data_IF_173360078610
#
_entry.id   IF_173360078610
#
_cell.length_a   1.000
_cell.length_b   1.000
_cell.length_c   1.000
_cell.angle_alpha   90.00
_cell.angle_beta   90.00
_cell.angle_gamma   90.00
#
_symmetry.space_group_name_H-M   'P 1'
#
loop_
_entity.id
_entity.type
_entity.pdbx_description
1 polymer ?
#
# COMPACT_ATOMS: atom_id res chain seq x y z
N UNK A 1 29.76 -36.79 0.58
CA UNK A 1 29.19 -35.57 1.58
C UNK A 1 29.02 -34.76 1.29
N UNK A 2 28.02 -34.23 1.41
CA UNK A 2 26.44 -33.24 0.47
C UNK A 2 27.57 -31.84 1.01
N UNK A 3 27.72 -31.23 0.51
CA UNK A 3 28.14 -29.70 0.61
C UNK A 3 26.78 -28.94 0.87
N UNK A 4 26.66 -28.45 2.86
CA UNK A 4 25.17 -27.38 3.19
C UNK A 4 25.95 -26.16 2.39
N UNK A 5 25.20 -25.98 1.11
CA UNK A 5 25.26 -24.95 0.49
C UNK A 5 24.64 -24.09 1.20
N UNK A 6 25.43 -22.76 1.72
CA UNK A 6 25.14 -22.42 2.68
C UNK A 6 23.48 -21.00 1.54
N UNK A 7 22.53 -20.96 2.40
CA UNK A 7 21.46 -20.22 1.83
C UNK A 7 22.03 -19.03 2.04
N UNK A 8 21.91 -18.37 0.90
CA UNK A 8 22.31 -17.03 1.01
C UNK A 8 21.71 -16.12 1.96
N UNK A 9 21.93 -14.71 2.13
CA UNK A 9 20.73 -13.96 2.80
C UNK A 9 20.02 -13.64 2.09
N UNK A 10 19.66 -13.36 1.01
CA UNK A 10 18.66 -13.23 -0.18
C UNK A 10 17.78 -14.00 -0.50
N UNK A 11 18.01 -15.60 -0.23
CA UNK A 11 17.20 -16.71 -0.60
C UNK A 11 16.64 -16.95 0.85
N UNK A 12 17.25 -16.75 2.08
CA UNK A 12 16.76 -16.30 3.08
C UNK A 12 15.74 -15.62 3.26
N UNK A 13 15.69 -14.12 2.88
CA UNK A 13 14.40 -13.42 2.68
C UNK A 13 13.45 -13.57 1.89
N UNK A 14 13.54 -13.95 0.90
CA UNK A 14 12.71 -14.82 -0.34
C UNK A 14 11.96 -15.76 0.36
N UNK A 15 12.14 -16.61 1.34
CA UNK A 15 12.01 -18.04 1.78
C UNK A 15 10.98 -17.34 2.88
N UNK A 16 11.63 -16.43 3.52
CA UNK A 16 9.98 -15.68 4.83
C UNK A 16 9.22 -14.89 4.20
N UNK A 17 9.91 -14.02 3.14
CA UNK A 17 8.36 -13.50 2.31
C UNK A 17 7.51 -14.39 1.99
N UNK A 18 7.60 -15.54 1.16
CA UNK A 18 6.88 -16.34 0.50
C UNK A 18 6.20 -17.32 1.76
N UNK A 19 7.05 -17.53 3.12
CA UNK A 19 6.19 -18.20 4.37
C UNK A 19 5.30 -17.25 4.71
N UNK A 20 5.52 -16.41 5.15
CA UNK A 20 4.55 -15.06 5.62
C UNK A 20 3.24 -14.53 4.59
N UNK A 21 3.76 -14.60 3.63
CA UNK A 21 2.68 -14.83 2.42
C UNK A 21 1.35 -15.54 2.60
N UNK A 22 2.17 -16.79 2.45
CA UNK A 22 0.90 -18.21 2.73
C UNK A 22 0.01 -18.31 4.18
N UNK A 23 1.08 -17.75 5.11
CA UNK A 23 0.71 -17.84 6.37
C UNK A 23 -0.37 -17.13 6.60
N UNK A 24 -0.28 -15.40 6.02
CA UNK A 24 -1.74 -14.24 5.75
C UNK A 24 -2.37 -14.89 4.85
N UNK A 25 -2.32 -15.17 3.71
CA UNK A 25 -2.98 -14.77 2.65
C UNK A 25 -3.82 -16.58 2.55
N UNK A 26 -3.61 -17.84 3.22
CA UNK A 26 -4.05 -18.59 3.06
C UNK A 26 -4.62 -19.56 4.26
N UNK A 27 -3.49 -19.14 5.17
CA UNK A 27 -4.23 -20.22 6.79
C UNK A 27 -4.47 -18.93 8.16
N UNK A 28 -4.22 -18.32 7.94
CA UNK A 28 -4.47 -17.31 9.40
C UNK A 28 -5.59 -16.00 9.05
N UNK A 29 -6.57 -17.03 8.04
CA UNK A 29 -7.64 -16.77 7.33
C UNK A 29 -9.00 -16.39 7.97
N UNK A 30 -10.01 -15.40 8.54
CA UNK A 30 -11.43 -15.42 8.60
C UNK A 30 -12.17 -14.76 8.08
N UNK A 31 -13.55 -15.03 7.97
CA UNK A 31 -14.76 -14.51 7.32
C UNK A 31 -14.73 -13.18 7.36
N UNK A 32 -14.47 -12.43 8.29
CA UNK A 32 -14.75 -11.41 8.84
C UNK A 32 -13.54 -10.53 7.86
N UNK A 33 -12.34 -10.62 8.60
CA UNK A 33 -11.26 -10.24 7.52
C UNK A 33 -11.04 -10.17 6.27
N UNK A 34 -11.85 -11.57 5.87
CA UNK A 34 -12.20 -11.47 4.32
C UNK A 34 -12.95 -10.72 3.43
N UNK A 35 -14.05 -10.18 4.27
CA UNK A 35 -15.27 -9.25 3.87
C UNK A 35 -14.23 -7.50 4.03
N UNK A 36 -13.64 -7.56 5.42
CA UNK A 36 -12.97 -6.17 5.46
C UNK A 36 -12.36 -5.52 4.93
N UNK A 37 -11.16 -6.47 4.58
CA UNK A 37 -10.22 -5.82 4.14
C UNK A 37 -9.99 -5.49 2.29
N UNK A 38 -11.04 -6.41 1.32
CA UNK A 38 -11.59 -5.87 0.44
C UNK A 38 -12.08 -4.79 0.05
N UNK A 39 -12.96 -4.23 1.24
CA UNK A 39 -14.00 -3.17 1.67
C UNK A 39 -13.10 -2.04 1.94
N UNK A 40 -11.91 -2.58 3.32
CA UNK A 40 -11.21 -0.81 3.40
C UNK A 40 -10.16 -0.67 2.62
N UNK A 41 -9.91 -1.84 1.49
CA UNK A 41 -8.86 -0.98 0.78
C UNK A 41 -9.08 -0.34 -0.44
N UNK A 42 -10.36 -0.28 -0.63
CA UNK A 42 -11.65 0.12 -2.07
C UNK A 42 -11.14 2.01 -1.73
N UNK A 43 -10.71 2.18 -3.19
CA UNK A 43 -10.80 3.56 -3.24
C UNK A 43 -11.47 4.90 -3.23
N UNK A 44 -12.64 3.93 -3.67
CA UNK A 44 -14.36 4.29 -3.75
C UNK A 44 -14.87 4.95 -2.38
N UNK A 45 -14.38 3.73 -0.97
CA UNK A 45 -14.38 4.19 0.07
C UNK A 45 -14.09 5.45 0.57
N UNK A 46 -12.77 5.19 0.48
CA UNK A 46 -12.17 6.47 0.77
C UNK A 46 -12.10 8.05 -0.07
N UNK A 47 -13.07 7.55 -1.11
CA UNK A 47 -12.92 9.47 -2.00
C UNK A 47 -13.72 10.12 -1.44
N UNK A 48 -14.98 9.91 -0.31
CA UNK A 48 -15.78 10.76 0.49
C UNK A 48 -15.05 11.87 1.29
N UNK A 49 -13.99 10.99 1.50
CA UNK A 49 -13.17 11.67 2.83
C UNK A 49 -12.42 12.55 2.15
N UNK A 50 -11.30 11.95 0.94
CA UNK A 50 -10.71 12.73 0.40
C UNK A 50 -11.15 13.86 -0.12
N UNK A 51 -12.08 14.15 -0.82
CA UNK A 51 -12.98 14.99 -1.12
C UNK A 51 -13.01 15.54 -0.07
N UNK A 52 -13.71 15.59 0.93
CA UNK A 52 -13.65 16.59 2.25
C UNK A 52 -12.56 16.93 2.77
N UNK A 53 -11.61 16.31 2.94
CA UNK A 53 -10.47 16.94 3.47
C UNK A 53 -9.76 18.08 2.21
N UNK A 54 -9.99 18.01 0.68
CA UNK A 54 -9.61 18.86 0.00
C UNK A 54 -10.27 20.66 0.25
N UNK A 55 -12.07 19.78 -0.06
CA UNK A 55 -12.61 21.49 0.14
C UNK A 55 -13.01 21.50 1.84
N UNK A 56 -12.58 20.79 2.75
CA UNK A 56 -11.77 21.98 4.11
C UNK A 56 -11.17 22.56 4.20
N UNK A 57 -9.75 22.16 3.57
CA UNK A 57 -8.61 22.92 3.85
C UNK A 57 -8.36 24.12 2.64
N UNK A 58 -9.14 24.32 1.50
CA UNK A 58 -9.38 25.31 0.65
C UNK A 58 -10.53 26.12 1.16
N UNK A 59 -11.41 25.82 1.65
CA UNK A 59 -12.26 26.78 2.51
C UNK A 59 -11.50 27.78 3.49
N UNK A 60 -11.21 26.73 4.81
CA UNK A 60 -10.57 27.02 5.69
C UNK A 60 -9.14 28.19 5.88
N UNK A 61 -8.53 27.80 4.89
CA UNK A 61 -7.10 28.09 4.71
C UNK A 61 -7.40 28.84 3.39
N UNK A 62 -7.85 29.22 2.25
CA UNK A 62 -7.90 29.81 0.94
C UNK A 62 -7.00 29.49 0.43
N UNK A 63 -6.00 30.40 0.03
CA UNK A 63 -4.68 30.31 -0.55
C UNK A 63 -3.85 29.63 -0.34
N UNK A 64 -3.62 29.20 0.87
CA UNK A 64 -2.75 28.29 1.64
C UNK A 64 -3.12 26.88 1.30
N UNK A 65 -4.68 26.60 1.69
CA UNK A 65 -5.29 25.40 1.55
C UNK A 65 -5.05 24.97 -0.10
N UNK A 66 -5.51 25.59 -1.01
CA UNK A 66 -5.04 25.05 -2.17
C UNK A 66 -3.96 24.78 -2.75
N UNK A 67 -3.05 25.44 -2.15
CA UNK A 67 -1.53 25.14 -2.24
C UNK A 67 -1.26 23.63 -1.65
N UNK A 68 -1.77 23.23 -0.13
CA UNK A 68 -2.14 22.00 0.34
C UNK A 68 -2.46 20.84 -0.53
N UNK A 69 -3.92 21.39 -0.83
CA UNK A 69 -4.70 20.67 -2.22
C UNK A 69 -3.61 19.61 -3.15
N UNK A 70 -3.03 21.30 -3.74
CA UNK A 70 -1.78 20.99 -5.11
C UNK A 70 -1.20 19.64 -4.10
N UNK A 71 -0.21 19.96 -2.87
CA UNK A 71 0.47 19.18 -2.59
C UNK A 71 -0.25 17.70 -2.27
N UNK A 72 -0.96 17.76 -2.15
CA UNK A 72 -1.68 16.23 -2.13
C UNK A 72 -1.54 15.40 -2.99
N UNK A 73 -2.21 16.03 -3.84
CA UNK A 73 -2.88 15.67 -5.44
C UNK A 73 -1.44 15.06 -5.83
N UNK A 74 -0.72 16.08 -6.06
CA UNK A 74 1.01 16.02 -6.62
C UNK A 74 1.81 14.95 -5.80
N UNK A 75 1.47 14.42 -3.99
CA UNK A 75 1.57 13.60 -3.50
C UNK A 75 1.42 11.96 -3.77
N UNK A 76 0.65 11.72 -4.23
CA UNK A 76 -0.12 10.68 -4.99
C UNK A 76 0.59 10.21 -6.25
N UNK A 77 0.19 11.21 -7.11
CA UNK A 77 0.67 11.05 -8.48
C UNK A 77 1.96 11.28 -8.79
N UNK A 78 3.23 11.62 -7.79
CA UNK A 78 4.45 11.07 -7.97
C UNK A 78 4.68 9.50 -7.10
N UNK A 79 4.36 9.76 -5.99
CA UNK A 79 4.31 7.85 -5.66
C UNK A 79 3.75 6.87 -6.40
N UNK A 80 2.94 6.99 -7.60
CA UNK A 80 1.99 6.21 -8.06
C UNK A 80 2.75 5.88 -9.24
N UNK A 81 3.11 7.05 -9.83
CA UNK A 81 4.41 7.03 -11.18
C UNK A 81 5.45 6.53 -11.13
N UNK A 82 6.30 6.77 -9.63
CA UNK A 82 7.71 6.63 -9.33
C UNK A 82 7.20 5.08 -9.14
N UNK A 83 6.63 4.60 -8.46
CA UNK A 83 6.45 3.09 -8.46
C UNK A 83 6.35 2.15 -9.36
N UNK A 84 5.04 2.82 -9.92
CA UNK A 84 4.73 1.73 -11.42
C UNK A 84 5.83 2.16 -12.41
N UNK A 85 6.45 3.30 -12.75
CA UNK A 85 6.92 3.08 -13.61
C UNK A 85 9.26 3.25 -13.63
N UNK A 86 9.39 3.09 -12.60
CA UNK A 86 10.37 3.37 -12.21
C UNK A 86 10.93 1.83 -11.15
N UNK A 87 10.16 1.86 -10.05
CA UNK A 87 10.71 0.54 -9.70
C UNK A 87 10.08 -0.80 -10.05
N UNK A 88 8.48 -0.73 -10.35
CA UNK A 88 8.47 -2.21 -10.96
C UNK A 88 8.71 -2.62 -12.03
N UNK A 89 9.07 -1.87 -13.14
CA UNK A 89 9.80 -2.15 -14.67
C UNK A 89 11.32 -2.38 -14.04
N UNK A 90 12.18 -1.50 -12.83
CA UNK A 90 13.40 -1.96 -13.32
C UNK A 90 13.41 -3.14 -12.33
N UNK A 91 12.80 -3.94 -10.94
CA UNK A 91 12.84 -5.06 -10.68
C UNK A 91 12.13 -6.01 -10.79
N UNK A 92 11.31 -5.82 -11.82
CA UNK A 92 10.32 -7.25 -12.46
C UNK A 92 10.03 -8.36 -11.50
N UNK A 93 9.90 -7.94 -10.05
CA UNK A 93 9.36 -9.00 -9.14
C UNK A 93 7.61 -9.50 -9.52
N UNK A 94 7.57 -10.63 -9.58
CA UNK A 94 6.20 -11.18 -9.99
C UNK A 94 5.50 -11.01 -8.79
N UNK A 95 4.10 -11.23 -9.20
CA UNK A 95 3.17 -11.10 -7.95
C UNK A 95 3.10 -12.69 -7.14
N UNK A 96 2.72 -12.67 -6.12
CA UNK A 96 2.66 -14.31 -5.56
C UNK A 96 1.20 -15.04 -6.22
N UNK A 97 0.59 -14.20 -7.09
CA UNK A 97 -0.49 -15.03 -7.65
C UNK A 97 -0.64 -15.10 -9.39
N UNK A 98 1.00 -14.34 -9.90
CA UNK A 98 1.90 -14.90 -11.57
C UNK A 98 2.79 -15.30 -11.19
N UNK A 99 3.63 -15.85 -9.81
CA UNK A 99 4.85 -16.31 -10.21
C UNK A 99 4.70 -18.27 -10.45
N UNK A 100 5.02 -18.96 -10.90
CA UNK A 100 4.60 -20.37 -11.30
C UNK A 100 4.93 -21.30 -9.66
N UNK A 101 5.99 -20.40 -8.98
CA UNK A 101 6.19 -21.51 -7.91
C UNK A 101 5.17 -21.47 -6.41
N UNK A 102 4.02 -19.91 -6.44
CA UNK A 102 3.34 -19.54 -5.53
C UNK A 102 1.85 -19.36 -6.07
N UNK A 103 1.42 -19.51 -6.94
CA UNK A 103 0.26 -19.46 -7.89
C UNK A 103 -0.91 -20.76 -7.16
N UNK A 104 -0.20 -21.20 -7.21
CA UNK A 104 -1.02 -22.68 -6.51
C UNK A 104 -1.22 -22.66 -5.08
N UNK A 105 -0.60 -21.91 -4.43
CA UNK A 105 -0.99 -21.70 -2.92
C UNK A 105 -1.72 -20.09 -2.68
N UNK A 106 -2.38 -19.25 -3.53
CA UNK A 106 -2.61 -17.99 -3.32
C UNK A 106 -3.97 -17.81 -3.85
N UNK A 107 -4.71 -17.87 -2.04
CA UNK A 107 -6.28 -17.51 -1.89
C UNK A 107 -6.64 -16.24 -2.98
N UNK A 108 -6.93 -15.88 -4.01
CA UNK A 108 -7.66 -14.59 -4.63
C UNK A 108 -9.07 -14.51 -3.98
N UNK A 109 -9.09 -13.61 -3.31
CA UNK A 109 -10.45 -12.55 -2.76
C UNK A 109 -10.79 -11.45 -3.57
N UNK A 110 -10.27 -10.90 -4.96
CA UNK A 110 -10.13 -10.42 -5.29
C UNK A 110 -10.61 -10.71 -7.05
N UNK A 111 -11.49 -10.03 -7.85
CA UNK A 111 -11.68 -11.03 -8.81
C UNK A 111 -11.23 -11.02 -9.71
N UNK A 112 -9.85 -10.54 -9.93
CA UNK A 112 -8.55 -10.84 -10.97
C UNK A 112 -7.24 -10.47 -10.03
N UNK A 113 -6.07 -11.51 -10.68
CA UNK A 113 -4.92 -11.20 -10.07
C UNK A 113 -4.38 -9.87 -11.03
N UNK A 114 -3.53 -8.83 -10.56
CA UNK A 114 -3.30 -7.98 -11.02
C UNK A 114 -1.34 -8.32 -11.85
N UNK A 115 -1.71 -7.80 -13.42
CA UNK A 115 -0.83 -8.25 -14.34
C UNK A 115 0.70 -7.76 -14.45
N UNK A 116 0.69 -6.74 -13.50
CA UNK A 116 1.76 -5.80 -12.80
C UNK A 116 2.95 -6.32 -12.13
N UNK A 117 3.90 -5.80 -12.11
CA UNK A 117 4.92 -6.28 -11.00
C UNK A 117 4.87 -6.06 -9.62
N UNK A 118 5.13 -6.52 -8.46
CA UNK A 118 4.87 -6.45 -7.18
C UNK A 118 5.33 -5.23 -6.36
N UNK A 119 6.42 -5.35 -6.50
CA UNK A 119 7.60 -4.18 -6.10
C UNK A 119 7.85 -2.85 -6.90
N UNK A 120 7.56 -2.37 -5.66
CA UNK A 120 6.86 -1.67 -4.76
C UNK A 120 5.30 -1.91 -4.73
N UNK A 121 4.86 -1.81 -3.61
CA UNK A 121 3.23 -1.92 -3.64
C UNK A 121 2.85 -0.43 -3.59
N UNK A 122 2.09 0.11 -5.01
CA UNK A 122 1.58 1.14 -5.41
C UNK A 122 0.87 1.40 -4.07
N UNK A 123 -0.32 1.00 -3.68
CA UNK A 123 -1.15 1.29 -2.67
C UNK A 123 -0.60 1.69 -1.67
N UNK A 124 0.04 0.54 -0.99
CA UNK A 124 0.50 0.34 0.34
C UNK A 124 1.47 2.39 0.43
N UNK A 125 2.22 2.32 -0.86
CA UNK A 125 3.17 3.47 -1.30
C UNK A 125 2.08 5.06 -0.80
N UNK A 126 1.21 4.84 -1.59
CA UNK A 126 0.09 5.79 -1.87
C UNK A 126 -0.56 6.28 -0.63
N UNK A 127 -0.72 5.43 0.22
CA UNK A 127 -1.37 5.16 1.19
C UNK A 127 -0.83 5.87 2.59
N UNK A 128 0.81 5.59 2.48
CA UNK A 128 1.71 6.20 3.41
C UNK A 128 2.50 7.64 3.38
N UNK A 129 2.42 7.71 1.92
CA UNK A 129 3.00 9.34 1.00
C UNK A 129 1.35 10.42 1.36
N UNK A 130 0.55 9.66 1.69
CA UNK A 130 -0.54 11.01 1.95
C UNK A 130 -0.90 11.16 3.54
N UNK A 131 -0.61 9.69 4.36
CA UNK A 131 -0.67 9.95 6.01
C UNK A 131 0.40 10.57 6.35
N UNK A 132 1.65 10.97 5.57
CA UNK A 132 2.75 11.16 5.75
C UNK A 132 2.38 12.73 5.56
N UNK A 133 2.26 13.02 4.05
CA UNK A 133 2.00 14.64 3.84
C UNK A 133 0.89 15.17 4.48
N UNK A 134 0.15 14.60 5.23
CA UNK A 134 -1.00 15.12 5.79
C UNK A 134 -0.57 15.45 7.64
N UNK A 135 0.76 14.45 8.10
CA UNK A 135 0.94 14.71 9.28
C UNK A 135 1.90 15.32 9.42
N UNK A 136 3.07 15.85 8.38
CA UNK A 136 3.81 16.66 8.00
C UNK A 136 3.13 18.38 8.02
N UNK A 137 2.08 18.25 6.95
CA UNK A 137 1.03 19.42 6.93
C UNK A 137 0.58 19.97 7.80
N UNK A 138 -0.13 19.24 8.49
CA UNK A 138 -1.00 19.07 9.39
C UNK A 138 -1.09 19.35 11.15
N UNK A 139 0.47 19.01 11.30
CA UNK A 139 0.28 18.66 12.79
C UNK A 139 -0.21 19.72 14.05
N UNK A 140 0.36 20.76 13.04
CA UNK A 140 -0.17 22.16 13.73
C UNK A 140 -1.26 22.49 14.37
N UNK A 141 -2.12 21.60 13.40
CA UNK A 141 -3.86 22.02 13.42
C UNK A 141 -4.44 20.63 14.17
N UNK A 142 -4.73 19.84 13.79
CA UNK A 142 -4.84 18.40 14.20
C UNK A 142 -4.09 17.12 15.26
N UNK A 143 -2.99 17.85 15.51
CA UNK A 143 -2.72 17.19 17.06
C UNK A 143 -2.36 15.61 16.81
N UNK A 144 -2.59 14.91 17.44
CA UNK A 144 -2.57 13.73 17.80
C UNK A 144 -3.70 12.46 16.86
N UNK A 145 -4.31 13.15 16.03
CA UNK A 145 -5.18 12.40 15.21
C UNK A 145 -4.76 11.95 14.10
N UNK A 146 -3.30 12.77 13.82
CA UNK A 146 -2.86 12.41 12.17
C UNK A 146 -2.03 10.99 12.76
N UNK A 147 -2.03 10.46 14.01
CA UNK A 147 -0.86 9.09 14.18
C UNK A 147 -2.52 8.53 14.01
N UNK A 148 -3.84 8.16 14.18
CA UNK A 148 -4.61 7.50 13.17
C UNK A 148 -4.39 7.75 11.81
N UNK A 149 -4.53 8.47 10.91
CA UNK A 149 -3.97 8.40 9.89
C UNK A 149 -2.59 7.33 9.37
N UNK A 150 -1.67 7.85 9.85
CA UNK A 150 -0.32 6.98 10.28
C UNK A 150 -0.87 5.23 10.09
N UNK A 151 -1.80 4.80 11.35
CA UNK A 151 -2.36 3.40 11.81
C UNK A 151 -3.40 2.93 10.37
N UNK A 152 -4.06 3.68 9.77
CA UNK A 152 -4.97 4.06 8.70
C UNK A 152 -4.46 3.29 7.33
N UNK A 153 -2.84 4.19 6.78
CA UNK A 153 -2.12 3.85 6.44
C UNK A 153 -1.41 2.32 6.02
N UNK A 154 -1.37 1.73 7.40
CA UNK A 154 -0.93 0.57 7.49
C UNK A 154 -1.80 -0.49 7.73
N UNK A 155 -2.79 -0.47 7.90
CA UNK A 155 -4.48 -1.22 7.33
C UNK A 155 -4.31 -1.15 5.90
#
# INVERSE_FOLDING_TARGET
MGTLVAVSWWQSLEKWDQWLFIKLNSEWTNGFFDAFFPFFRDAYVWAPLYLFILVFIIINYGQKGLWWSLGFICTVAITDIIGARVFKESIERLRPCGDPIMADHVRLLLSRCSGSYSFVSNHAANHFSLAVFAFITFRGLFRNWLYIGLLWAAL
#
